data_IF_775461570113
#
_entry.id   IF_775461570113
#
_cell.length_a   1.000
_cell.length_b   1.000
_cell.length_c   1.000
_cell.angle_alpha   90.00
_cell.angle_beta   90.00
_cell.angle_gamma   90.00
#
_symmetry.space_group_name_H-M   'P 1'
#
loop_
_entity.id
_entity.type
_entity.pdbx_description
1 polymer ?
#
# COMPACT_ATOMS: atom_id res chain seq x y z
N UNK A 1 6.12 31.94 -8.97
CA UNK A 1 6.25 30.69 -8.94
C UNK A 1 7.37 30.11 -8.37
N UNK A 2 7.71 30.62 -6.65
CA UNK A 2 8.53 29.84 -5.78
C UNK A 2 7.89 30.06 -4.61
N UNK A 3 6.79 29.70 -4.12
CA UNK A 3 5.99 29.68 -2.79
C UNK A 3 5.58 27.75 -2.71
N UNK A 4 5.57 27.49 -3.54
CA UNK A 4 5.02 25.74 -3.77
C UNK A 4 6.38 24.64 -2.78
N UNK A 5 7.53 25.10 -3.13
CA UNK A 5 8.55 23.97 -2.85
C UNK A 5 8.81 24.12 -1.51
N UNK A 6 8.59 25.26 -0.51
CA UNK A 6 9.04 25.55 0.77
C UNK A 6 8.01 24.77 2.02
N UNK A 7 6.92 24.27 1.66
CA UNK A 7 5.66 23.71 2.27
C UNK A 7 6.11 21.83 2.15
N UNK A 8 6.97 21.34 1.50
CA UNK A 8 7.02 20.15 1.21
C UNK A 8 8.49 19.72 2.13
N UNK A 9 8.92 20.69 2.52
CA UNK A 9 10.29 20.50 3.23
C UNK A 9 9.94 19.64 4.86
N UNK A 10 9.11 20.62 5.19
CA UNK A 10 8.31 20.98 6.47
C UNK A 10 8.05 19.60 7.51
N UNK A 11 7.38 18.63 6.79
CA UNK A 11 6.67 17.50 6.84
C UNK A 11 7.37 16.31 7.16
N UNK A 12 8.23 15.74 6.90
CA UNK A 12 9.53 15.32 6.93
C UNK A 12 10.21 14.79 8.32
N UNK A 13 9.72 15.59 9.08
CA UNK A 13 10.48 15.88 10.38
C UNK A 13 9.78 15.85 11.55
N UNK A 14 8.25 14.90 11.24
CA UNK A 14 7.09 14.71 12.85
C UNK A 14 7.21 13.23 12.85
N UNK A 15 8.13 12.97 13.80
CA UNK A 15 7.72 11.47 15.31
C UNK A 15 6.33 10.88 15.55
N UNK A 16 6.02 10.31 14.91
CA UNK A 16 4.52 9.58 15.24
C UNK A 16 4.38 9.83 16.85
N UNK A 17 3.27 10.75 16.81
CA UNK A 17 2.23 11.01 18.17
C UNK A 17 1.16 10.48 18.08
N UNK A 18 0.79 9.82 19.32
CA UNK A 18 -0.66 9.35 19.28
C UNK A 18 -1.90 10.14 18.61
N UNK A 19 -2.43 9.54 17.51
CA UNK A 19 -3.69 9.79 16.99
C UNK A 19 -4.93 10.39 18.07
N UNK A 20 -4.35 11.42 18.64
CA UNK A 20 -5.42 12.48 19.40
C UNK A 20 -5.21 13.30 18.14
N UNK A 21 -6.56 14.14 18.02
CA UNK A 21 -6.92 15.06 17.34
C UNK A 21 -5.52 15.95 16.95
N UNK A 22 -4.79 16.02 16.29
CA UNK A 22 -3.77 16.96 15.49
C UNK A 22 -4.89 18.33 15.02
N UNK A 23 -4.76 18.98 15.25
CA UNK A 23 -4.94 20.46 15.02
C UNK A 23 -3.52 20.43 13.27
N UNK A 24 -4.45 20.53 11.96
CA UNK A 24 -3.69 20.24 11.20
C UNK A 24 -3.61 22.75 10.97
N UNK A 25 -2.60 23.17 11.50
CA UNK A 25 -2.59 24.26 10.85
C UNK A 25 -2.44 24.77 9.60
N UNK A 26 -3.36 25.32 9.04
CA UNK A 26 -3.61 26.02 7.52
C UNK A 26 -4.43 24.94 6.70
N UNK A 27 -4.66 23.86 7.30
CA UNK A 27 -6.05 23.16 6.71
C UNK A 27 -7.24 23.53 6.52
N UNK A 28 -7.94 24.18 6.01
CA UNK A 28 -9.74 24.24 5.99
C UNK A 28 -9.96 23.07 6.38
N UNK A 29 -10.52 22.74 7.45
CA UNK A 29 -11.58 21.81 8.08
C UNK A 29 -13.16 21.42 7.12
N UNK A 30 -13.40 21.11 6.90
CA UNK A 30 -14.27 20.65 6.00
C UNK A 30 -15.54 20.15 7.14
N UNK A 31 -16.77 19.96 6.38
CA UNK A 31 -17.81 19.31 6.92
C UNK A 31 -18.54 18.24 6.04
N UNK A 32 -19.33 17.10 6.33
CA UNK A 32 -19.83 15.89 5.29
C UNK A 32 -20.65 17.15 4.38
N UNK A 33 -21.57 17.68 4.90
CA UNK A 33 -22.23 18.50 3.79
C UNK A 33 -21.41 19.21 3.19
N UNK A 34 -20.28 19.70 3.18
CA UNK A 34 -19.49 20.66 2.68
C UNK A 34 -19.24 19.75 1.32
N UNK A 35 -18.56 18.56 1.59
CA UNK A 35 -17.98 17.57 1.05
C UNK A 35 -18.86 17.20 -0.14
N UNK A 36 -20.20 16.91 0.37
CA UNK A 36 -21.21 16.60 -0.20
C UNK A 36 -21.87 17.93 -1.42
N UNK A 37 -21.91 18.70 -0.78
CA UNK A 37 -22.26 19.93 -1.80
C UNK A 37 -21.28 20.03 -2.58
N UNK A 38 -19.83 20.14 -2.56
CA UNK A 38 -18.54 20.35 -3.48
C UNK A 38 -18.83 19.54 -4.84
N UNK A 39 -19.66 17.53 -4.07
CA UNK A 39 -19.28 16.92 -5.24
C UNK A 39 -20.25 16.74 -6.07
N UNK A 40 -21.36 17.50 -5.48
CA UNK A 40 -22.52 17.46 -6.03
C UNK A 40 -22.18 18.41 -7.54
N UNK A 41 -21.47 19.87 -7.47
CA UNK A 41 -21.11 20.13 -8.85
C UNK A 41 -19.94 19.97 -9.27
N UNK A 42 -19.46 18.99 -9.13
CA UNK A 42 -18.32 17.79 -9.58
C UNK A 42 -18.57 17.72 -11.12
N UNK A 43 -17.67 17.62 -12.45
CA UNK A 43 -18.21 17.06 -13.83
C UNK A 43 -17.10 16.18 -13.80
N UNK A 44 -16.80 15.17 -14.95
CA UNK A 44 -16.25 14.27 -15.68
C UNK A 44 -15.10 15.48 -15.97
N UNK A 45 -15.42 16.66 -16.60
CA UNK A 45 -13.95 18.18 -17.05
C UNK A 45 -13.53 18.30 -16.09
N UNK A 46 -14.35 18.57 -14.76
CA UNK A 46 -13.93 19.48 -13.55
C UNK A 46 -14.69 18.84 -12.25
N UNK A 47 -13.37 17.46 -12.13
CA UNK A 47 -13.35 16.97 -10.72
C UNK A 47 -12.96 18.28 -9.71
N UNK A 48 -13.91 17.11 -8.36
CA UNK A 48 -13.69 18.53 -7.27
C UNK A 48 -12.61 18.71 -6.72
N UNK A 49 -12.24 19.64 -6.32
CA UNK A 49 -10.05 19.89 -5.67
C UNK A 49 -10.34 20.13 -4.01
N UNK A 50 -9.91 19.02 -3.29
CA UNK A 50 -9.78 19.06 -2.27
C UNK A 50 -8.48 18.96 -1.77
N UNK A 51 -7.65 19.50 -2.39
CA UNK A 51 -6.21 19.70 -2.17
C UNK A 51 -5.73 20.73 -0.91
N UNK A 52 -5.07 19.87 0.19
CA UNK A 52 -4.61 20.31 0.90
C UNK A 52 -5.88 20.49 1.97
N UNK A 53 -7.16 20.19 1.98
CA UNK A 53 -8.41 19.75 2.78
C UNK A 53 -8.20 18.90 4.10
N UNK A 54 -8.60 19.69 5.25
CA UNK A 54 -8.76 18.32 6.18
C UNK A 54 -10.18 17.81 6.21
N UNK A 55 -10.58 16.45 6.17
CA UNK A 55 -11.66 15.46 6.03
C UNK A 55 -11.49 14.55 7.04
N UNK A 56 -10.45 14.69 8.32
CA UNK A 56 -10.59 14.11 9.31
C UNK A 56 -11.29 14.02 9.96
N UNK A 57 -12.16 12.14 10.58
CA UNK A 57 -13.09 11.90 11.23
C UNK A 57 -13.89 12.04 11.44
N UNK A 58 -14.47 12.41 9.62
CA UNK A 58 -15.47 12.50 8.98
C UNK A 58 -16.53 11.35 8.59
N UNK A 59 -17.26 11.24 8.54
CA UNK A 59 -18.40 9.81 7.94
C UNK A 59 -18.14 10.08 6.49
N UNK A 60 -17.42 9.48 5.44
CA UNK A 60 -17.42 9.67 4.05
C UNK A 60 -18.03 8.00 3.69
N UNK A 61 -18.56 7.47 3.99
CA UNK A 61 -19.04 6.19 3.98
C UNK A 61 -19.57 6.42 2.51
N UNK A 62 -19.53 5.34 1.86
CA UNK A 62 -20.30 5.06 0.45
C UNK A 62 -20.63 6.44 -0.87
N UNK A 63 -19.80 7.53 -0.04
CA UNK A 63 -19.43 8.59 -1.12
C UNK A 63 -18.44 8.37 -2.50
N UNK A 64 -19.36 8.76 -3.14
CA UNK A 64 -18.51 8.49 -4.64
C UNK A 64 -17.34 10.20 -5.10
N UNK A 65 -16.48 9.98 -4.95
CA UNK A 65 -15.39 11.36 -4.65
C UNK A 65 -15.21 11.85 -6.51
N UNK A 66 -15.99 10.62 -7.41
CA UNK A 66 -15.31 11.34 -8.97
C UNK A 66 -14.01 11.88 -9.50
N UNK A 67 -13.21 10.90 -9.14
CA UNK A 67 -11.70 11.02 -9.16
C UNK A 67 -11.50 12.66 -8.88
N UNK A 68 -12.00 13.04 -7.76
CA UNK A 68 -11.66 14.42 -6.68
C UNK A 68 -10.04 14.78 -6.61
N UNK A 69 -9.25 15.60 -6.72
CA UNK A 69 -7.90 15.56 -5.80
C UNK A 69 -7.88 15.71 -4.96
N UNK A 70 -7.40 14.67 -4.14
CA UNK A 70 -7.63 14.57 -2.21
C UNK A 70 -5.90 14.99 -2.02
N UNK A 71 -5.37 15.22 -2.88
CA UNK A 71 -3.91 15.65 -2.52
C UNK A 71 -3.05 16.65 -1.47
N UNK A 72 -2.28 16.11 -0.60
CA UNK A 72 -1.92 16.29 0.58
C UNK A 72 -3.66 16.47 1.30
N UNK A 73 -4.88 16.01 1.40
CA UNK A 73 -5.68 16.20 1.90
C UNK A 73 -5.34 15.58 3.44
N UNK A 74 -6.37 15.53 4.42
CA UNK A 74 -6.24 14.54 5.48
C UNK A 74 -7.30 14.15 5.91
N UNK A 75 -7.57 12.96 5.72
CA UNK A 75 -8.28 11.99 5.74
C UNK A 75 -8.23 10.79 7.52
N UNK A 76 -7.31 11.10 8.14
CA UNK A 76 -6.64 11.07 9.54
C UNK A 76 -8.19 10.49 9.86
N UNK A 77 -8.44 8.79 10.56
CA UNK A 77 -9.28 8.60 11.41
C UNK A 77 -10.63 8.57 10.35
N UNK A 78 -10.82 9.13 9.42
CA UNK A 78 -12.53 9.13 8.47
C UNK A 78 -12.60 7.98 8.16
N UNK A 79 -14.15 7.57 8.36
CA UNK A 79 -14.68 6.74 7.55
C UNK A 79 -15.11 6.94 6.04
N UNK A 80 -14.45 5.60 5.65
CA UNK A 80 -14.29 5.57 3.50
C UNK A 80 -14.85 4.38 3.55
N UNK A 81 -15.32 3.31 4.44
CA UNK A 81 -16.52 2.35 4.19
C UNK A 81 -17.28 2.26 2.94
N UNK A 82 -16.96 1.00 1.62
CA UNK A 82 -17.26 1.49 0.31
C UNK A 82 -17.35 3.43 -0.17
N UNK A 83 -16.53 4.08 -0.02
CA UNK A 83 -16.43 4.72 -0.91
C UNK A 83 -15.49 4.65 -1.80
N UNK A 84 -16.24 5.47 -3.44
CA UNK A 84 -15.20 5.33 -4.71
C UNK A 84 -14.16 6.47 -4.45
N UNK A 85 -13.38 5.94 -4.16
CA UNK A 85 -12.27 6.52 -4.77
C UNK A 85 -11.49 6.59 -6.11
N UNK A 86 -12.16 5.84 -6.74
CA UNK A 86 -10.99 5.12 -8.28
C UNK A 86 -10.82 6.42 -8.97
N UNK A 87 -9.28 6.59 -9.34
CA UNK A 87 -8.79 7.38 -9.98
C UNK A 87 -8.24 8.44 -9.20
N UNK A 88 -8.54 8.64 -8.17
CA UNK A 88 -8.59 9.94 -7.02
C UNK A 88 -7.01 10.22 -7.14
N UNK A 89 -6.27 11.23 -7.03
CA UNK A 89 -4.88 12.17 -6.46
C UNK A 89 -5.07 12.02 -5.19
N UNK A 90 -4.54 11.04 -4.65
CA UNK A 90 -4.45 11.14 -3.20
C UNK A 90 -2.55 11.47 -3.25
N UNK A 91 -1.96 11.66 -3.54
CA UNK A 91 -0.33 11.75 -3.65
C UNK A 91 -0.01 12.42 -2.34
N UNK A 92 0.55 12.50 -1.54
CA UNK A 92 0.72 13.22 -0.14
C UNK A 92 -0.13 13.59 1.13
N UNK A 93 -1.61 12.48 1.23
CA UNK A 93 -2.47 12.55 1.65
C UNK A 93 -1.90 11.70 2.88
N UNK A 94 -2.78 11.74 4.06
CA UNK A 94 -2.76 11.51 5.21
C UNK A 94 -4.15 10.57 5.84
N UNK A 95 -4.38 9.23 5.61
CA UNK A 95 -5.16 8.52 6.49
C UNK A 95 -4.86 7.46 7.03
N UNK A 96 -4.12 8.09 8.13
CA UNK A 96 -3.99 6.97 9.28
C UNK A 96 -4.95 6.41 10.08
N UNK A 97 -5.27 5.40 9.98
CA UNK A 97 -6.56 5.00 10.70
C UNK A 97 -7.74 4.97 10.11
N UNK A 98 -7.17 5.54 9.18
CA UNK A 98 -8.89 5.39 8.51
C UNK A 98 -9.77 3.96 7.90
N UNK A 99 -10.69 4.08 8.09
CA UNK A 99 -11.96 2.87 7.48
C UNK A 99 -11.80 3.06 5.99
N UNK A 100 -11.41 2.50 5.49
CA UNK A 100 -11.65 1.89 3.85
C UNK A 100 -12.10 1.06 3.23
N UNK A 101 -12.38 -0.04 4.36
CA UNK A 101 -13.20 -1.29 4.13
C UNK A 101 -14.09 -1.42 3.41
N UNK A 102 -13.96 -2.43 1.77
CA UNK A 102 -14.39 -2.26 0.83
C UNK A 102 -14.43 -1.13 -0.26
N UNK A 103 -14.02 -0.34 0.08
CA UNK A 103 -13.72 0.86 -0.62
C UNK A 103 -13.20 0.71 -2.21
N UNK A 104 -13.47 1.15 -3.14
CA UNK A 104 -12.47 1.44 -4.61
C UNK A 104 -11.47 2.22 -4.77
N UNK A 105 -10.74 2.03 -4.94
CA UNK A 105 -9.32 2.75 -5.08
C UNK A 105 -8.36 2.36 -6.62
N UNK A 106 -9.70 1.80 -7.39
CA UNK A 106 -8.97 1.17 -8.93
C UNK A 106 -7.89 2.50 -9.35
N UNK A 107 -6.91 1.98 -9.55
CA UNK A 107 -6.54 3.80 -10.77
C UNK A 107 -5.82 5.04 -9.57
N UNK A 108 -6.07 4.50 -8.31
CA UNK A 108 -6.02 5.99 -7.64
C UNK A 108 -4.23 5.81 -7.67
N UNK A 109 -4.19 7.54 -7.69
CA UNK A 109 -2.76 7.83 -7.26
C UNK A 109 -2.53 8.17 -5.91
N UNK A 110 -1.14 7.15 -5.56
CA UNK A 110 -1.70 7.11 -4.03
C UNK A 110 0.17 7.40 -3.45
N UNK A 111 0.94 8.17 -4.23
CA UNK A 111 2.10 8.57 -3.58
C UNK A 111 2.33 9.37 -2.87
N UNK A 112 3.66 8.73 -1.82
CA UNK A 112 3.84 9.61 -0.33
C UNK A 112 2.43 9.17 0.45
N UNK A 113 1.47 8.52 0.02
CA UNK A 113 0.05 8.25 0.93
C UNK A 113 0.59 7.90 2.49
N UNK A 114 0.40 8.34 3.54
CA UNK A 114 0.33 7.95 4.75
C UNK A 114 -1.01 6.98 5.23
N UNK A 115 -0.95 5.64 5.13
CA UNK A 115 -2.28 4.49 5.68
C UNK A 115 -1.72 3.73 7.03
N UNK A 116 -0.77 4.17 7.68
CA UNK A 116 -0.43 3.20 8.91
C UNK A 116 -1.79 3.58 9.88
N UNK A 117 -2.02 2.05 10.13
CA UNK A 117 -3.26 1.11 10.77
C UNK A 117 -4.26 1.58 10.30
N UNK A 118 -4.24 2.01 8.96
CA UNK A 118 -5.16 1.89 8.34
C UNK A 118 -6.16 0.70 8.10
N UNK A 119 -7.22 0.74 7.77
CA UNK A 119 -8.70 -0.71 7.48
C UNK A 119 -8.80 -0.41 6.27
N UNK A 120 -8.21 -1.16 4.81
CA UNK A 120 -8.28 -1.36 4.03
C UNK A 120 -9.06 -3.19 3.57
N UNK A 121 -9.53 -3.58 4.46
CA UNK A 121 -10.12 -5.03 4.05
C UNK A 121 -10.81 -5.05 3.25
N UNK A 122 -10.91 -5.88 2.40
CA UNK A 122 -11.52 -6.17 0.61
C UNK A 122 -11.75 -4.85 -0.40
N UNK A 123 -10.80 -4.07 0.12
CA UNK A 123 -10.56 -3.05 -0.78
C UNK A 123 -10.05 -3.12 -1.95
N UNK A 124 -10.61 -2.45 -3.37
CA UNK A 124 -10.06 -2.91 -4.46
C UNK A 124 -8.93 -1.76 -4.81
N UNK A 125 -7.49 -1.54 -4.64
CA UNK A 125 -6.68 -1.00 -5.34
C UNK A 125 -6.04 -1.35 -6.94
N UNK A 126 -6.84 -2.11 -7.05
CA UNK A 126 -6.06 -2.53 -8.50
C UNK A 126 -5.48 -1.30 -9.30
N UNK A 127 -4.36 -2.09 -10.10
CA UNK A 127 -3.48 -0.99 -10.80
C UNK A 127 -3.43 0.44 -10.27
N UNK A 128 -3.39 0.86 -8.88
CA UNK A 128 -3.34 1.94 -8.51
C UNK A 128 -1.37 1.93 -8.10
N UNK A 129 -1.18 3.40 -8.14
CA UNK A 129 0.21 3.68 -7.64
C UNK A 129 0.59 3.89 -6.71
N UNK A 130 1.20 3.51 -5.60
CA UNK A 130 1.57 3.31 -3.92
C UNK A 130 2.84 3.45 -3.87
N UNK A 131 3.92 3.95 -3.41
CA UNK A 131 4.77 4.28 -2.88
C UNK A 131 4.34 4.94 -1.64
N UNK A 132 4.24 4.76 -0.22
CA UNK A 132 4.07 4.93 1.16
C UNK A 132 4.36 4.22 2.43
N UNK A 133 3.37 4.89 2.89
CA UNK A 133 2.98 4.24 4.62
C UNK A 133 2.42 3.15 4.82
N UNK A 134 1.94 1.94 4.51
CA UNK A 134 0.96 0.79 4.92
C UNK A 134 1.33 0.04 6.48
N UNK A 135 2.58 0.76 7.05
CA UNK A 135 2.67 -0.02 8.48
C UNK A 135 1.43 -0.68 9.30
N UNK A 136 1.19 -1.79 10.02
CA UNK A 136 0.41 -1.96 10.84
C UNK A 136 -1.29 -2.19 9.86
N UNK A 137 -1.12 -1.60 8.46
CA UNK A 137 -2.87 -1.77 8.22
C UNK A 137 -2.95 -2.93 7.82
N UNK A 138 -4.51 -3.03 7.28
CA UNK A 138 -5.22 -3.81 7.13
C UNK A 138 -5.83 -4.50 6.20
N UNK A 139 -4.66 -5.26 5.14
CA UNK A 139 -5.31 -5.23 3.73
C UNK A 139 -6.02 -6.46 3.08
N UNK A 140 -6.99 -7.51 4.89
CA UNK A 140 -6.69 -9.03 4.70
C UNK A 140 -8.53 -8.36 3.56
N UNK A 141 -8.03 -9.91 2.20
CA UNK A 141 -8.59 -9.63 1.17
C UNK A 141 -8.92 -8.82 0.55
N UNK A 142 -8.11 -7.61 0.30
CA UNK A 142 -7.85 -7.06 -0.71
C UNK A 142 -7.36 -7.01 -2.07
N UNK A 143 -7.98 -6.14 -3.07
CA UNK A 143 -7.45 -6.58 -4.49
C UNK A 143 -6.22 -5.45 -4.79
N UNK A 144 -5.16 -5.90 -4.97
CA UNK A 144 -3.89 -4.92 -5.48
C UNK A 144 -3.52 -5.65 -6.62
N UNK A 145 -4.15 -6.41 -7.26
CA UNK A 145 -4.21 -7.23 -8.71
C UNK A 145 -3.16 -5.61 -9.55
N UNK A 146 -1.71 -6.11 -9.99
CA UNK A 146 -1.24 -5.38 -11.29
C UNK A 146 -1.05 -3.39 -10.53
N UNK A 147 -1.24 -3.59 -9.04
CA UNK A 147 -0.83 -2.40 -8.29
C UNK A 147 0.41 -1.91 -8.77
N UNK A 148 1.21 -0.75 -8.63
CA UNK A 148 2.86 -0.43 -8.91
C UNK A 148 2.98 0.27 -7.84
N UNK A 149 3.86 -0.50 -7.20
CA UNK A 149 4.44 0.38 -5.79
C UNK A 149 5.77 -0.39 -6.01
N UNK A 150 6.20 -0.29 -6.66
CA UNK A 150 8.27 -0.44 -6.96
C UNK A 150 8.27 0.76 -6.45
N UNK A 151 9.69 1.19 -6.26
CA UNK A 151 10.40 1.62 -5.35
C UNK A 151 11.12 2.99 -6.58
N UNK A 152 10.87 4.46 -6.55
CA UNK A 152 11.07 5.26 -7.32
C UNK A 152 12.80 5.58 -7.24
N UNK A 153 12.94 4.84 -8.41
CA UNK A 153 14.63 5.01 -8.67
C UNK A 153 15.26 6.61 -9.00
N UNK A 154 14.35 6.95 -9.52
CA UNK A 154 14.73 8.24 -10.10
C UNK A 154 14.77 9.39 -9.39
N UNK A 155 13.78 9.37 -8.05
CA UNK A 155 13.86 10.65 -7.36
C UNK A 155 14.63 10.39 -5.86
N UNK A 156 15.94 9.95 -6.20
CA UNK A 156 16.81 9.44 -4.94
C UNK A 156 16.99 10.63 -3.97
N UNK A 157 17.18 11.74 -4.39
CA UNK A 157 17.27 13.06 -3.47
C UNK A 157 16.91 13.08 -2.40
N UNK A 158 15.51 12.81 -2.01
CA UNK A 158 15.24 12.16 -0.83
C UNK A 158 15.01 10.86 -0.06
N UNK A 159 15.54 10.05 -0.14
CA UNK A 159 16.10 8.75 0.00
C UNK A 159 15.49 7.98 -0.85
N UNK A 160 15.37 6.48 -0.51
CA UNK A 160 15.12 5.72 -1.53
C UNK A 160 13.45 5.21 -0.82
N UNK A 161 12.65 6.10 -1.59
CA UNK A 161 11.09 5.92 -1.50
C UNK A 161 10.36 4.69 -1.70
N UNK A 162 10.03 3.91 -1.52
CA UNK A 162 9.71 2.37 -1.36
C UNK A 162 7.94 2.04 -0.56
N UNK A 163 7.71 1.09 -1.12
CA UNK A 163 6.03 0.68 -0.44
C UNK A 163 6.60 -0.09 0.76
N UNK A 164 6.16 0.97 2.02
CA UNK A 164 6.82 0.24 3.49
C UNK A 164 5.51 -0.47 3.51
N UNK A 165 5.38 -2.10 3.79
CA UNK A 165 4.32 -2.47 3.77
C UNK A 165 4.24 -3.49 5.65
N UNK A 166 5.37 -2.71 6.49
CA UNK A 166 5.73 -3.78 7.52
C UNK A 166 4.71 -3.90 8.57
N UNK A 167 4.72 -5.15 9.15
CA UNK A 167 3.90 -6.07 10.12
C UNK A 167 2.43 -5.54 9.04
N UNK A 168 1.99 -5.47 8.18
CA UNK A 168 0.64 -5.21 7.54
C UNK A 168 -0.13 -6.95 7.57
N UNK A 169 -1.68 -6.85 7.91
CA UNK A 169 -2.21 -8.10 7.48
C UNK A 169 -2.68 -7.77 5.87
N UNK A 170 -2.18 -8.89 5.32
CA UNK A 170 -2.36 -8.83 3.83
C UNK A 170 -2.47 -10.51 3.66
N UNK A 171 -3.30 -11.35 4.35
CA UNK A 171 -4.42 -12.45 4.53
C UNK A 171 -5.03 -12.46 3.86
N UNK A 172 -4.77 -13.75 2.62
CA UNK A 172 -5.75 -13.95 1.00
C UNK A 172 -5.98 -12.63 0.61
N UNK A 173 -4.89 -11.64 0.47
CA UNK A 173 -4.93 -10.49 -0.40
C UNK A 173 -4.47 -11.19 -1.90
N UNK A 174 -5.02 -10.37 -2.58
CA UNK A 174 -4.58 -10.56 -4.28
C UNK A 174 -3.52 -9.46 -4.99
N UNK A 175 -2.81 -10.18 -4.86
CA UNK A 175 -1.67 -9.13 -5.72
C UNK A 175 -0.32 -9.42 -6.76
N UNK A 176 -1.65 -10.47 -7.46
CA UNK A 176 -1.42 -10.99 -8.58
C UNK A 176 -0.86 -10.37 -9.64
N UNK A 177 0.15 -10.24 -10.31
CA UNK A 177 1.07 -9.21 -11.25
C UNK A 177 1.37 -8.14 -10.86
N UNK A 178 1.69 -7.81 -9.33
CA UNK A 178 1.91 -6.47 -8.64
C UNK A 178 3.19 -6.14 -8.96
N UNK A 179 3.88 -4.85 -8.93
CA UNK A 179 4.88 -4.80 -9.21
C UNK A 179 5.50 -3.89 -7.84
N UNK A 180 5.94 -4.82 -6.71
CA UNK A 180 6.35 -4.32 -5.44
C UNK A 180 8.11 -4.38 -4.96
N UNK A 181 8.81 -4.17 -6.33
CA UNK A 181 10.26 -4.23 -6.24
C UNK A 181 10.51 -3.27 -5.88
N UNK A 182 11.74 -3.92 -4.54
CA UNK A 182 12.81 -3.02 -3.28
C UNK A 182 11.17 -2.61 -2.18
N UNK A 183 10.31 -3.14 -2.18
CA UNK A 183 9.87 -2.85 -0.91
C UNK A 183 9.73 -3.81 0.21
N UNK A 184 9.17 -3.23 1.38
CA UNK A 184 9.23 -3.73 2.77
C UNK A 184 8.45 -4.42 3.23
N UNK A 185 8.17 -6.09 3.48
CA UNK A 185 7.42 -6.81 3.60
C UNK A 185 7.47 -7.31 5.08
N UNK A 186 8.37 -6.63 5.58
CA UNK A 186 8.85 -7.64 7.24
C UNK A 186 7.78 -7.32 8.09
N UNK A 187 7.89 -8.78 8.90
CA UNK A 187 6.25 -9.09 9.61
C UNK A 187 5.33 -8.69 8.89
N UNK A 188 5.15 -9.02 8.07
CA UNK A 188 3.53 -8.95 7.72
C UNK A 188 3.34 -10.48 7.28
N UNK A 189 1.54 -10.49 7.66
CA UNK A 189 1.00 -11.73 7.09
C UNK A 189 0.59 -11.77 5.81
N UNK A 190 0.96 -12.14 4.91
CA UNK A 190 0.39 -12.87 3.51
C UNK A 190 0.19 -14.50 3.53
N UNK A 191 -0.61 -15.11 4.41
CA UNK A 191 -1.04 -16.46 4.30
C UNK A 191 -2.10 -16.51 3.69
N UNK A 192 -2.05 -17.53 2.55
CA UNK A 192 -2.70 -17.87 1.62
C UNK A 192 -2.92 -15.93 0.57
N UNK A 193 -2.11 -15.60 0.44
CA UNK A 193 -1.78 -14.11 -0.53
C UNK A 193 -1.73 -15.18 -2.10
N UNK A 194 -2.48 -14.31 -2.68
CA UNK A 194 -2.01 -14.38 -4.20
C UNK A 194 -0.98 -13.58 -5.25
N UNK A 195 0.37 -13.62 -5.02
CA UNK A 195 1.38 -12.96 -5.61
C UNK A 195 1.73 -13.71 -7.01
N UNK A 196 1.09 -14.55 -8.08
CA UNK A 196 1.55 -15.50 -9.17
C UNK A 196 1.64 -14.13 -9.81
N UNK A 197 2.69 -14.39 -10.61
CA UNK A 197 3.67 -13.35 -11.50
C UNK A 197 3.98 -12.52 -11.06
N UNK A 198 3.85 -11.35 -10.08
CA UNK A 198 4.13 -10.49 -9.24
C UNK A 198 5.51 -10.14 -9.61
N UNK A 199 6.00 -9.14 -9.50
CA UNK A 199 7.57 -8.46 -9.53
C UNK A 199 7.57 -7.82 -8.16
N UNK A 200 8.65 -8.74 -7.44
CA UNK A 200 9.03 -9.00 -6.37
C UNK A 200 10.68 -8.62 -5.84
N UNK A 201 11.63 -7.97 -6.59
CA UNK A 201 12.86 -7.48 -6.88
C UNK A 201 13.45 -7.26 -5.86
N UNK A 202 14.61 -7.68 -4.88
CA UNK A 202 14.79 -6.92 -4.16
C UNK A 202 13.95 -6.56 -2.59
N UNK A 203 13.27 -7.34 -2.87
CA UNK A 203 12.00 -7.15 -1.30
C UNK A 203 12.47 -8.10 -0.25
N UNK A 204 12.10 -7.15 0.69
CA UNK A 204 12.77 -7.76 2.08
C UNK A 204 11.56 -8.57 2.97
N UNK A 205 11.89 -9.50 3.16
CA UNK A 205 10.46 -10.76 3.98
C UNK A 205 10.58 -11.35 4.63
N UNK A 206 11.53 -10.22 5.95
CA UNK A 206 11.99 -10.72 7.27
C UNK A 206 10.75 -11.27 8.04
N UNK A 207 11.00 -11.98 8.83
CA UNK A 207 9.47 -12.49 9.74
C UNK A 207 7.92 -12.94 9.40
N UNK A 208 8.16 -13.10 7.70
CA UNK A 208 6.77 -12.52 6.77
C UNK A 208 6.15 -14.51 6.73
N UNK A 209 5.11 -14.01 6.93
CA UNK A 209 4.61 -15.47 7.19
C UNK A 209 3.77 -15.94 5.86
N UNK A 210 4.34 -16.69 4.61
CA UNK A 210 4.16 -16.66 3.42
C UNK A 210 3.51 -17.84 3.35
N UNK A 211 2.66 -18.93 4.23
CA UNK A 211 2.20 -20.15 4.29
C UNK A 211 0.87 -20.18 3.37
N UNK A 212 1.09 -20.83 2.83
CA UNK A 212 -0.22 -21.46 1.48
C UNK A 212 -0.23 -20.12 0.00
N UNK A 213 0.59 -19.11 0.48
CA UNK A 213 0.76 -18.18 -0.42
C UNK A 213 0.78 -18.33 -1.88
N UNK A 214 0.44 -18.42 -2.91
CA UNK A 214 0.63 -18.50 -4.23
C UNK A 214 1.92 -17.53 -4.76
N UNK A 215 2.94 -18.05 -5.01
CA UNK A 215 4.26 -17.19 -5.87
C UNK A 215 4.70 -18.05 -6.93
N UNK A 216 3.59 -18.55 -7.84
CA UNK A 216 3.96 -19.23 -9.15
C UNK A 216 4.25 -18.09 -10.06
N UNK A 217 5.45 -18.46 -10.65
CA UNK A 217 6.05 -17.43 -11.78
C UNK A 217 6.08 -16.12 -11.31
N UNK A 218 6.46 -15.82 -9.76
CA UNK A 218 6.74 -14.80 -9.40
C UNK A 218 8.40 -14.41 -9.56
N UNK A 219 9.03 -13.25 -9.87
CA UNK A 219 10.38 -12.35 -9.69
C UNK A 219 10.52 -11.98 -8.71
N UNK A 220 10.94 -12.98 -7.31
CA UNK A 220 11.75 -12.70 -6.30
C UNK A 220 13.75 -12.57 -6.21
N UNK A 221 13.74 -12.47 -7.83
CA UNK A 221 15.52 -12.55 -7.28
C UNK A 221 15.90 -10.84 -6.66
N UNK A 222 17.04 -11.27 -6.14
CA UNK A 222 17.68 -10.62 -4.68
C UNK A 222 16.75 -10.22 -4.11
N UNK A 223 15.90 -10.72 -3.48
CA UNK A 223 14.78 -10.84 -2.24
C UNK A 223 15.55 -11.70 -0.89
N UNK A 224 15.37 -11.03 0.12
CA UNK A 224 15.99 -11.43 1.52
C UNK A 224 14.29 -12.08 2.32
N UNK A 225 14.71 -13.49 2.58
CA UNK A 225 14.13 -14.03 3.34
C UNK A 225 14.75 -14.16 4.41
N UNK A 226 14.74 -13.99 5.97
CA UNK A 226 14.94 -14.34 7.25
C UNK A 226 13.60 -14.63 8.01
N UNK A 227 13.87 -15.57 8.57
CA UNK A 227 12.68 -16.21 9.47
C UNK A 227 11.67 -16.42 8.81
N UNK A 228 11.25 -16.30 7.13
CA UNK A 228 10.58 -16.71 6.41
C UNK A 228 9.35 -18.20 6.64
N UNK A 229 8.28 -17.83 6.56
CA UNK A 229 7.69 -19.30 6.53
C UNK A 229 7.26 -19.37 5.25
N UNK A 230 7.06 -20.55 4.34
CA UNK A 230 6.68 -20.97 3.05
C UNK A 230 5.92 -22.61 3.57
N UNK A 231 5.73 -22.69 4.16
CA UNK A 231 4.93 -24.10 4.68
C UNK A 231 3.77 -24.45 3.76
N UNK A 232 3.68 -24.86 2.51
CA UNK A 232 2.58 -25.02 1.78
C UNK A 232 2.54 -24.03 1.02
N UNK A 233 3.35 -23.13 0.37
CA UNK A 233 3.13 -22.21 -0.42
C UNK A 233 3.30 -23.00 -1.69
N UNK A 234 2.70 -22.00 -2.83
CA UNK A 234 3.35 -22.69 -4.35
C UNK A 234 4.09 -21.52 -5.12
N UNK A 235 5.50 -22.36 -5.07
CA UNK A 235 7.14 -21.58 -5.40
C UNK A 235 6.84 -22.15 -7.05
N UNK A 236 5.84 -22.70 -7.90
CA UNK A 236 6.10 -23.32 -9.37
C UNK A 236 6.67 -22.16 -10.12
N UNK A 237 7.47 -22.27 -10.53
CA UNK A 237 8.25 -21.51 -11.82
C UNK A 237 8.80 -19.93 -11.58
N UNK A 238 8.64 -20.05 -9.79
CA UNK A 238 9.62 -18.44 -9.31
C UNK A 238 10.70 -18.74 -9.60
N UNK A 239 11.45 -17.68 -9.15
CA UNK A 239 13.11 -16.87 -9.46
C UNK A 239 13.29 -16.34 -8.16
N UNK A 240 14.17 -16.98 -7.64
CA UNK A 240 14.56 -16.83 -6.39
C UNK A 240 16.16 -16.08 -6.72
N UNK A 241 16.22 -16.02 -8.27
CA UNK A 241 18.25 -15.84 -8.15
C UNK A 241 18.55 -14.94 -7.56
N UNK A 242 19.67 -15.15 -6.75
CA UNK A 242 20.66 -14.18 -6.04
C UNK A 242 20.04 -13.59 -4.53
N UNK A 243 18.30 -14.43 -4.11
CA UNK A 243 18.17 -14.08 -3.02
C UNK A 243 18.95 -14.86 -1.89
N UNK A 244 18.47 -14.34 -0.63
CA UNK A 244 19.35 -14.56 0.82
C UNK A 244 18.31 -15.20 1.60
N UNK A 245 18.28 -16.79 1.96
CA UNK A 245 17.86 -17.37 3.08
C UNK A 245 18.25 -17.59 3.96
N UNK A 246 17.57 -17.06 5.11
CA UNK A 246 18.51 -17.07 6.29
C UNK A 246 17.44 -17.69 7.58
N UNK A 247 17.21 -18.89 8.09
CA UNK A 247 15.93 -19.29 9.09
C UNK A 247 14.76 -19.32 8.17
N UNK A 248 14.97 -19.73 7.38
CA UNK A 248 13.40 -20.12 6.59
C UNK A 248 12.72 -21.40 7.27
N UNK A 249 10.96 -21.72 7.03
CA UNK A 249 10.42 -22.34 7.38
C UNK A 249 9.85 -22.93 6.62
N UNK A 250 9.40 -24.64 6.17
CA UNK A 250 8.35 -25.11 5.50
C UNK A 250 8.81 -25.07 4.08
N UNK A 251 9.52 -24.77 3.70
CA UNK A 251 10.34 -24.87 2.28
C UNK A 251 9.83 -26.51 1.78
N UNK A 252 10.36 -27.52 2.38
CA UNK A 252 10.01 -28.83 2.53
C UNK A 252 8.74 -29.22 2.22
N UNK A 253 7.95 -28.11 2.31
CA UNK A 253 6.11 -28.31 2.18
C UNK A 253 5.52 -27.54 1.09
N UNK A 254 6.62 -26.96 0.76
CA UNK A 254 6.20 -25.86 -0.75
C UNK A 254 6.02 -26.38 -2.30
N UNK A 255 5.60 -26.57 -2.87
CA UNK A 255 5.34 -26.99 -4.50
C UNK A 255 7.14 -25.54 -4.79
N UNK A 256 7.96 -26.89 -5.19
CA UNK A 256 9.11 -25.73 -5.88
C UNK A 256 9.13 -26.24 -7.29
N UNK A 257 8.53 -26.99 -8.26
CA UNK A 257 8.27 -27.43 -9.44
C UNK A 257 8.91 -26.07 -10.29
N UNK A 258 9.98 -26.18 -10.89
CA UNK A 258 10.64 -25.25 -12.12
C UNK A 258 11.20 -24.12 -11.06
N UNK A 259 10.90 -24.15 -9.79
CA UNK A 259 11.74 -22.29 -9.26
C UNK A 259 13.14 -22.96 -9.17
N UNK A 260 13.86 -21.42 -9.65
CA UNK A 260 15.27 -21.12 -9.98
C UNK A 260 15.46 -20.56 -7.91
N UNK A 261 17.15 -20.66 -8.10
CA UNK A 261 17.75 -20.25 -7.08
C UNK A 261 17.84 -20.45 -5.75
N UNK A 262 16.97 -21.89 -4.98
CA UNK A 262 16.53 -22.24 -4.41
C UNK A 262 17.75 -23.20 -3.46
N UNK A 263 18.95 -23.82 -4.42
CA UNK A 263 19.88 -24.00 -4.12
C UNK A 263 21.00 -23.47 -3.23
N UNK A 264 20.64 -22.29 -3.14
CA UNK A 264 21.79 -21.71 -1.62
C UNK A 264 20.91 -21.63 -0.14
N UNK A 265 19.80 -22.83 -0.37
CA UNK A 265 19.09 -22.56 0.73
C UNK A 265 19.64 -24.01 1.74
N UNK A 266 20.49 -23.81 2.76
CA UNK A 266 21.54 -24.50 2.86
C UNK A 266 20.20 -25.37 4.07
N UNK A 267 20.29 -27.02 3.75
CA UNK A 267 19.09 -27.81 4.68
C UNK A 267 19.79 -27.51 6.36
#
# INVERSE_FOLDING_TARGET
MTLHVAAISLFLAVAPQAVGAADWPGYEKLTREQVLAALAKASSSAPTDFYAKNLSNLDLSGIDFKAANLSAAVLNGSKLSNANLSRCNLTVSFAEGANLTNADLQGAMMFSMQLRGATLKGANLSGARFIGDLRGANLEKAVLARMDGAADMKNQSMGLMRANVVSANLRGADLSRADFSRADFSFSDLSGANLAGARLRGVEFSGTDLRRADLSGADLTGSKFIDTDFAGANLTDADFTAATFRGVRGLDQASTRGARGLEAVSR
#
